data_IF_314554131984
#
_entry.id   IF_314554131984
#
_cell.length_a   1.000
_cell.length_b   1.000
_cell.length_c   1.000
_cell.angle_alpha   90.00
_cell.angle_beta   90.00
_cell.angle_gamma   90.00
#
_symmetry.space_group_name_H-M   'P 1'
#
loop_
_entity.id
_entity.type
_entity.pdbx_description
1 polymer ?
#
# COMPACT_ATOMS: atom_id res chain seq x y z
N UNK A 1 1.91 -6.34 -34.08
CA UNK A 1 3.20 -5.64 -34.20
C UNK A 1 4.04 -6.81 -33.67
N UNK A 2 5.86 -6.36 -34.98
CA UNK A 2 6.35 -7.61 -34.73
C UNK A 2 7.50 -7.72 -33.23
N UNK A 3 6.59 -6.96 -32.42
CA UNK A 3 7.48 -7.17 -30.69
C UNK A 3 6.03 -8.13 -30.10
N UNK A 4 5.13 -8.21 -30.64
CA UNK A 4 4.35 -9.20 -29.97
C UNK A 4 4.49 -10.42 -30.49
N UNK A 5 5.18 -10.54 -31.65
CA UNK A 5 4.97 -12.19 -32.12
C UNK A 5 7.29 -12.91 -31.94
N UNK A 6 7.44 -11.45 -32.14
CA UNK A 6 8.37 -11.78 -31.20
C UNK A 6 9.47 -10.03 -30.06
N UNK A 7 8.70 -10.99 -28.62
CA UNK A 7 8.97 -10.07 -27.14
C UNK A 7 10.68 -10.00 -27.40
N UNK A 8 10.96 -8.48 -27.56
CA UNK A 8 12.46 -8.67 -27.24
C UNK A 8 12.66 -8.77 -25.73
N UNK A 9 12.96 -9.41 -25.03
CA UNK A 9 13.83 -9.63 -23.72
C UNK A 9 15.27 -9.31 -23.43
N UNK A 10 15.49 -8.67 -22.50
CA UNK A 10 16.91 -7.82 -21.86
C UNK A 10 17.64 -9.15 -21.57
N UNK A 11 18.88 -9.67 -21.68
CA UNK A 11 19.12 -10.30 -21.11
C UNK A 11 18.88 -11.31 -19.68
N UNK A 12 18.88 -12.50 -19.42
CA UNK A 12 18.91 -12.49 -18.04
C UNK A 12 20.29 -12.31 -16.99
N UNK A 13 20.87 -12.46 -17.71
CA UNK A 13 22.17 -12.11 -16.64
C UNK A 13 23.37 -11.27 -17.51
N UNK A 14 23.67 -10.57 -16.82
CA UNK A 14 24.30 -9.62 -17.30
C UNK A 14 25.12 -8.69 -16.09
N UNK A 15 25.76 -7.47 -15.83
CA UNK A 15 26.67 -6.77 -15.39
C UNK A 15 25.85 -6.08 -14.51
N UNK A 16 25.31 -5.22 -15.44
CA UNK A 16 24.02 -4.37 -15.02
C UNK A 16 22.94 -5.45 -14.19
N UNK A 17 22.19 -6.27 -14.33
CA UNK A 17 21.11 -6.75 -13.56
C UNK A 17 22.07 -7.74 -12.37
N UNK A 18 22.99 -7.63 -12.30
CA UNK A 18 23.76 -8.87 -11.27
C UNK A 18 23.76 -7.37 -10.29
N UNK A 19 24.55 -6.22 -10.56
CA UNK A 19 24.18 -4.95 -9.89
C UNK A 19 22.99 -4.58 -9.16
N UNK A 20 22.00 -4.73 -10.43
CA UNK A 20 20.78 -4.16 -9.69
C UNK A 20 19.93 -5.27 -8.46
N UNK A 21 20.27 -6.73 -8.74
CA UNK A 21 20.03 -7.43 -8.06
C UNK A 21 20.67 -7.60 -6.62
N UNK A 22 22.20 -7.49 -6.83
CA UNK A 22 23.01 -7.12 -5.49
C UNK A 22 22.04 -6.06 -4.39
N UNK A 23 21.76 -4.99 -5.06
CA UNK A 23 21.79 -3.47 -4.42
C UNK A 23 20.15 -4.04 -3.68
N UNK A 24 19.04 -4.67 -4.73
CA UNK A 24 17.91 -4.90 -4.22
C UNK A 24 17.79 -6.14 -3.09
N UNK A 25 18.88 -7.06 -3.23
CA UNK A 25 19.28 -7.67 -2.10
C UNK A 25 19.83 -7.86 -0.96
N UNK A 26 20.43 -6.71 -0.92
CA UNK A 26 21.07 -5.75 0.53
C UNK A 26 20.11 -4.98 0.68
N UNK A 27 18.85 -4.33 0.74
CA UNK A 27 17.98 -3.44 0.49
C UNK A 27 16.79 -4.65 1.68
N UNK A 28 16.29 -5.27 0.67
CA UNK A 28 16.16 -6.68 1.59
C UNK A 28 15.99 -7.15 2.59
N UNK A 29 17.63 -7.74 2.67
CA UNK A 29 18.28 -7.65 4.13
C UNK A 29 18.00 -7.04 5.22
N UNK A 30 18.14 -5.46 5.03
CA UNK A 30 18.06 -4.47 5.77
C UNK A 30 16.27 -3.99 6.44
N UNK A 31 15.35 -4.54 5.35
CA UNK A 31 13.81 -4.36 5.49
C UNK A 31 13.56 -5.93 6.35
N UNK A 32 14.32 -6.88 6.39
CA UNK A 32 13.80 -8.38 7.18
C UNK A 32 14.62 -7.91 8.82
N UNK A 33 15.60 -7.09 8.76
CA UNK A 33 16.43 -6.89 10.27
C UNK A 33 15.17 -6.13 11.26
N UNK A 34 14.68 -5.03 9.68
CA UNK A 34 13.74 -4.31 10.69
C UNK A 34 12.70 -4.67 11.09
N UNK A 35 11.62 -5.96 9.96
CA UNK A 35 10.91 -6.64 10.68
C UNK A 35 10.89 -7.73 11.76
N UNK A 36 12.32 -8.06 11.47
CA UNK A 36 12.35 -9.31 12.89
C UNK A 36 12.61 -8.38 14.35
N UNK A 37 13.48 -7.03 14.64
CA UNK A 37 13.26 -6.39 15.36
C UNK A 37 12.20 -5.46 15.60
N UNK A 38 10.76 -5.90 15.26
CA UNK A 38 9.41 -4.78 14.85
C UNK A 38 8.47 -5.21 15.93
N UNK A 39 8.44 -6.28 16.15
CA UNK A 39 7.50 -7.22 17.26
C UNK A 39 7.49 -6.94 18.52
N UNK A 40 7.53 -5.40 19.03
CA UNK A 40 7.66 -5.10 20.14
C UNK A 40 6.82 -3.92 20.02
N UNK A 41 6.42 -3.59 21.58
CA UNK A 41 5.30 -1.99 21.83
C UNK A 41 6.29 -1.12 22.10
N UNK A 42 5.83 0.22 21.67
CA UNK A 42 5.24 0.15 20.32
C UNK A 42 6.05 -0.61 18.98
N UNK A 43 4.70 -0.57 18.43
CA UNK A 43 5.42 -2.09 17.10
C UNK A 43 5.98 -0.75 16.22
N UNK A 44 6.97 -1.10 15.28
CA UNK A 44 7.45 -0.21 13.68
C UNK A 44 7.11 -0.58 12.60
N UNK A 45 6.66 0.40 11.63
CA UNK A 45 5.61 0.61 10.67
C UNK A 45 6.33 -1.03 9.87
N UNK A 46 7.42 -1.40 9.44
CA UNK A 46 7.68 -2.57 8.49
C UNK A 46 7.00 -4.06 9.35
N UNK A 47 7.02 -4.19 10.66
CA UNK A 47 6.68 -5.22 11.16
C UNK A 47 5.21 -5.36 11.13
N UNK A 48 4.40 -3.90 11.15
CA UNK A 48 3.03 -3.74 11.20
C UNK A 48 2.84 -4.39 9.70
N UNK A 49 3.26 -3.28 8.80
CA UNK A 49 2.86 -2.95 7.24
C UNK A 49 2.89 -4.89 7.16
N UNK A 50 4.07 -5.61 7.17
CA UNK A 50 4.03 -7.29 6.72
C UNK A 50 3.28 -7.67 7.30
N UNK A 51 3.07 -7.85 8.12
CA UNK A 51 1.49 -8.17 8.83
C UNK A 51 0.51 -8.05 8.16
N UNK A 52 -0.07 -6.90 8.15
CA UNK A 52 -0.93 -6.45 7.36
C UNK A 52 -0.78 -7.08 5.43
N UNK A 53 0.45 -6.75 4.92
CA UNK A 53 0.76 -7.53 3.41
C UNK A 53 0.32 -9.19 3.58
N UNK A 54 0.45 -9.93 4.57
CA UNK A 54 0.22 -11.46 4.78
C UNK A 54 -1.39 -11.68 4.81
N UNK A 55 -1.96 -10.77 5.39
CA UNK A 55 -3.55 -10.92 5.33
C UNK A 55 -4.58 -10.01 4.40
N UNK A 56 -3.69 -9.28 3.32
CA UNK A 56 -3.85 -8.40 2.44
C UNK A 56 -4.59 -9.45 1.03
N UNK A 57 -5.56 -9.75 0.70
CA UNK A 57 -5.78 -10.17 -0.99
C UNK A 57 -5.22 -9.48 -1.85
N UNK A 58 -4.52 -10.30 -2.67
CA UNK A 58 -4.13 -9.91 -4.06
C UNK A 58 -4.22 -9.31 -4.68
N UNK A 59 -5.38 -8.91 -4.85
CA UNK A 59 -6.09 -8.00 -5.92
C UNK A 59 -7.33 -7.01 -5.18
N UNK A 60 -6.78 -6.53 -3.70
CA UNK A 60 -7.24 -5.46 -2.73
C UNK A 60 -6.88 -4.41 -3.54
N UNK A 61 -7.62 -3.13 -3.16
CA UNK A 61 -7.85 -2.11 -3.63
C UNK A 61 -7.37 -1.39 -2.26
N UNK A 62 -5.84 -0.63 -2.01
CA UNK A 62 -5.28 0.00 -1.24
C UNK A 62 -5.19 1.39 -0.99
N UNK A 63 -6.10 2.11 0.08
CA UNK A 63 -6.45 3.48 -0.33
C UNK A 63 -5.47 3.89 1.32
N UNK A 64 -3.94 4.70 1.01
CA UNK A 64 -3.35 5.25 2.13
C UNK A 64 -2.61 6.62 2.08
N UNK A 65 -3.25 7.18 2.99
CA UNK A 65 -2.48 8.35 3.22
C UNK A 65 -1.65 8.76 4.35
N UNK A 66 -0.63 9.72 4.71
CA UNK A 66 -0.12 10.10 5.83
C UNK A 66 1.68 10.13 5.32
N UNK A 67 2.47 10.48 6.30
CA UNK A 67 3.66 10.84 6.31
C UNK A 67 4.42 9.75 6.00
N UNK A 68 4.73 8.75 7.25
CA UNK A 68 5.62 7.78 7.39
C UNK A 68 4.33 6.41 7.11
N UNK A 69 3.42 6.75 7.17
CA UNK A 69 2.28 5.56 6.90
C UNK A 69 2.42 5.39 4.93
N UNK A 70 2.46 6.43 4.76
CA UNK A 70 2.06 6.25 3.05
C UNK A 70 3.67 6.17 2.58
N UNK A 71 5.20 6.36 2.92
CA UNK A 71 6.04 6.16 2.41
C UNK A 71 6.28 4.87 2.67
N UNK A 72 6.59 4.52 4.25
CA UNK A 72 7.38 3.20 4.19
C UNK A 72 6.39 2.03 3.53
N UNK A 73 4.72 2.54 3.42
CA UNK A 73 3.32 1.51 3.49
C UNK A 73 4.16 1.07 1.95
N UNK A 74 4.32 2.14 0.62
CA UNK A 74 4.41 2.44 0.00
C UNK A 74 5.52 1.23 -0.53
N UNK A 75 6.63 0.91 0.40
CA UNK A 75 7.90 0.01 0.23
C UNK A 75 7.53 -1.69 0.54
N UNK A 76 6.25 -1.88 1.16
CA UNK A 76 5.72 -2.74 2.03
C UNK A 76 4.69 -2.97 1.45
N UNK A 77 3.54 -3.05 1.42
CA UNK A 77 2.48 -2.86 0.84
C UNK A 77 2.72 -2.55 -0.67
N UNK A 78 2.43 -4.05 -1.63
CA UNK A 78 2.47 -4.49 -2.83
C UNK A 78 1.17 -4.12 -3.19
N UNK A 79 0.69 -3.66 -4.66
CA UNK A 79 0.09 -4.35 -5.34
C UNK A 79 0.02 -5.10 -6.62
N UNK A 80 -0.68 -6.19 -6.67
CA UNK A 80 -0.48 -7.23 -7.73
C UNK A 80 -0.99 -6.66 -9.15
N UNK A 81 -2.13 -6.13 -8.84
CA UNK A 81 -2.93 -5.52 -9.97
C UNK A 81 -2.78 -3.72 -10.17
N UNK A 82 -3.19 -3.68 -11.74
CA UNK A 82 -3.00 -2.23 -12.33
C UNK A 82 -4.30 -1.16 -11.76
N UNK A 83 -4.59 0.00 -10.84
CA UNK A 83 -5.31 1.07 -10.60
C UNK A 83 -5.63 0.30 -9.21
N UNK A 84 -5.34 -0.58 -8.06
CA UNK A 84 -5.48 -0.86 -6.78
C UNK A 84 -4.53 -0.22 -5.87
N UNK A 85 -4.22 1.23 -6.48
CA UNK A 85 -3.33 1.98 -5.22
C UNK A 85 -4.13 3.02 -5.58
N UNK A 86 -4.89 3.96 -4.74
CA UNK A 86 -5.32 5.12 -4.35
C UNK A 86 -3.90 6.09 -3.07
N UNK A 87 -3.57 6.73 -3.28
CA UNK A 87 -2.75 7.48 -2.25
C UNK A 87 -2.90 9.22 -2.56
N UNK A 88 -2.32 9.81 -1.55
CA UNK A 88 -2.23 11.81 -1.83
C UNK A 88 -1.92 11.99 -3.12
N UNK A 89 -0.70 10.98 -3.66
CA UNK A 89 -0.61 11.65 -5.28
C UNK A 89 -0.01 12.94 -5.31
N UNK A 90 0.31 13.75 -6.27
CA UNK A 90 1.32 14.48 -6.83
C UNK A 90 1.42 15.85 -5.27
N UNK A 91 0.15 16.00 -4.89
CA UNK A 91 0.29 17.14 -3.33
C UNK A 91 0.34 16.22 -2.39
N UNK A 92 0.10 15.44 -2.27
CA UNK A 92 0.54 15.07 -0.56
C UNK A 92 -0.30 15.10 0.21
N UNK A 93 -1.73 15.53 -0.23
CA UNK A 93 -2.97 15.98 -0.01
C UNK A 93 -3.59 14.78 1.19
N UNK A 94 -3.31 15.41 2.43
CA UNK A 94 -4.05 15.14 3.98
C UNK A 94 -5.40 15.33 4.14
N UNK A 95 -6.46 14.15 3.48
CA UNK A 95 -7.85 14.17 3.74
C UNK A 95 -8.56 13.49 2.72
N UNK A 96 -7.64 12.93 1.38
CA UNK A 96 -8.08 12.18 0.47
C UNK A 96 -8.91 10.77 0.11
N UNK A 97 -8.40 10.30 2.04
CA UNK A 97 -8.29 8.42 2.30
C UNK A 97 -9.68 8.08 2.46
N UNK A 98 -10.69 8.66 2.95
CA UNK A 98 -12.07 8.34 3.13
C UNK A 98 -12.98 8.39 2.02
N UNK A 99 -12.51 9.35 1.67
CA UNK A 99 -13.12 9.83 -0.02
C UNK A 99 -13.11 9.13 -1.26
N UNK A 100 -12.04 8.83 -1.59
CA UNK A 100 -11.20 7.91 -2.13
C UNK A 100 -11.82 6.51 -1.87
N UNK A 101 -11.60 6.07 -0.71
CA UNK A 101 -12.24 4.39 -0.28
C UNK A 101 -13.75 4.75 -0.51
N UNK A 102 -14.49 5.62 -0.02
CA UNK A 102 -16.14 5.24 -0.51
C UNK A 102 -16.32 5.48 -2.32
N UNK A 103 -15.79 6.39 -3.33
CA UNK A 103 -15.56 6.36 -4.09
C UNK A 103 -15.46 4.96 -5.41
N UNK A 104 -14.18 4.08 -4.69
CA UNK A 104 -13.55 3.11 -4.88
C UNK A 104 -14.65 2.12 -4.36
N UNK A 105 -15.54 2.35 -3.40
CA UNK A 105 -15.98 0.97 -3.31
C UNK A 105 -17.32 1.12 -4.13
N UNK A 106 -18.06 2.52 -4.22
CA UNK A 106 -19.12 2.65 -5.74
C UNK A 106 -18.59 2.49 -6.82
N UNK A 107 -17.62 2.47 -7.49
CA UNK A 107 -16.96 1.73 -8.84
C UNK A 107 -16.92 0.24 -8.83
N UNK A 108 -16.23 -0.37 -7.78
CA UNK A 108 -16.10 -1.50 -7.48
C UNK A 108 -16.76 -2.00 -6.17
N UNK A 109 -18.40 -2.47 -6.85
CA UNK A 109 -18.43 -2.79 -5.12
C UNK A 109 -18.14 -4.15 -4.52
N UNK A 110 -17.37 -5.60 -5.67
CA UNK A 110 -16.98 -6.52 -5.24
C UNK A 110 -15.64 -6.58 -4.76
N UNK A 111 -14.96 -5.25 -5.05
CA UNK A 111 -13.27 -5.06 -4.65
C UNK A 111 -12.98 -5.06 -3.38
N UNK A 112 -12.45 -5.70 -2.61
CA UNK A 112 -11.88 -5.35 -1.22
C UNK A 112 -11.03 -4.40 -1.06
N UNK A 113 -11.46 -3.24 -0.28
CA UNK A 113 -11.09 -1.60 -0.18
C UNK A 113 -10.40 -1.64 1.71
N UNK A 114 -9.64 -1.27 1.39
CA UNK A 114 -8.89 -1.26 2.96
C UNK A 114 -7.78 0.12 2.84
N UNK A 115 -8.58 0.74 3.60
CA UNK A 115 -7.71 2.26 3.92
C UNK A 115 -6.82 2.26 5.29
N UNK A 116 -5.77 2.40 5.14
CA UNK A 116 -4.04 2.67 5.95
C UNK A 116 -4.22 3.87 5.85
N UNK A 117 -4.59 4.76 7.08
CA UNK A 117 -4.50 5.99 7.83
C UNK A 117 -3.20 5.94 8.48
N UNK A 118 -3.07 7.11 8.00
CA UNK A 118 -2.22 7.77 9.62
C UNK A 118 -3.12 8.70 10.63
N UNK A 119 -3.12 8.25 12.09
CA UNK A 119 -3.51 8.95 12.58
C UNK A 119 -3.84 10.68 12.74
N UNK A 120 -2.82 11.04 12.49
CA UNK A 120 -3.04 12.83 11.96
C UNK A 120 -3.96 13.17 10.17
N UNK A 121 -3.82 11.97 9.35
CA UNK A 121 -4.26 11.89 8.29
C UNK A 121 -6.06 11.82 8.17
N UNK A 122 -6.56 10.73 9.03
CA UNK A 122 -7.45 10.40 8.97
C UNK A 122 -8.35 11.43 10.10
N UNK A 123 -7.84 12.18 10.75
CA UNK A 123 -8.13 13.72 11.44
C UNK A 123 -8.74 14.93 10.32
N UNK A 124 -8.70 14.23 9.18
CA UNK A 124 -8.89 15.27 8.20
C UNK A 124 -10.14 15.10 6.98
N UNK A 125 -10.79 13.87 7.33
CA UNK A 125 -11.85 13.00 6.47
C UNK A 125 -13.01 11.94 7.78
N UNK A 126 -11.99 11.61 8.49
CA UNK A 126 -12.44 10.87 9.54
C UNK A 126 -14.10 10.68 9.94
N UNK A 127 -14.77 11.88 9.47
CA UNK A 127 -16.09 11.95 9.83
C UNK A 127 -16.77 10.99 8.73
N UNK A 128 -16.21 10.84 7.53
CA UNK A 128 -16.95 10.23 6.54
C UNK A 128 -16.93 8.76 6.79
N UNK A 129 -16.41 8.56 7.93
CA UNK A 129 -16.80 7.05 8.81
C UNK A 129 -18.70 7.00 9.14
N UNK A 130 -18.95 8.00 9.29
CA UNK A 130 -20.45 7.67 9.14
C UNK A 130 -21.47 8.00 7.74
N UNK A 131 -20.83 8.20 6.90
CA UNK A 131 -20.98 8.44 5.28
C UNK A 131 -20.96 6.97 4.56
N UNK A 132 -19.84 5.95 5.45
CA UNK A 132 -19.36 4.60 4.97
C UNK A 132 -20.41 3.96 5.87
N UNK A 133 -20.73 4.10 7.27
CA UNK A 133 -21.69 3.12 7.76
C UNK A 133 -23.25 3.35 7.26
N UNK A 134 -23.78 4.50 7.05
CA UNK A 134 -25.28 5.24 6.07
C UNK A 134 -25.15 4.14 5.03
N UNK A 135 -24.03 4.08 4.03
CA UNK A 135 -24.38 3.24 2.84
C UNK A 135 -23.98 1.99 3.28
N UNK A 136 -23.64 1.12 4.41
CA UNK A 136 -23.08 0.12 4.98
C UNK A 136 -21.90 -0.34 3.65
N UNK A 137 -21.00 0.42 3.63
CA UNK A 137 -20.14 0.13 2.38
C UNK A 137 -19.07 -1.01 3.77
N UNK A 138 -18.44 -2.24 2.81
CA UNK A 138 -17.86 -2.89 3.67
C UNK A 138 -16.18 -2.88 3.80
N UNK A 139 -15.77 -1.18 3.16
CA UNK A 139 -14.63 -1.41 3.75
C UNK A 139 -13.79 -1.48 5.14
N UNK A 140 -12.39 -1.87 5.09
CA UNK A 140 -11.70 -1.82 6.38
C UNK A 140 -10.74 -1.16 6.56
N UNK A 141 -10.99 -0.39 7.39
CA UNK A 141 -10.18 0.69 7.94
C UNK A 141 -8.67 0.27 9.34
N UNK A 142 -7.60 0.43 8.71
CA UNK A 142 -6.50 0.24 9.78
C UNK A 142 -5.89 1.70 9.61
N UNK A 143 -5.91 2.41 10.85
CA UNK A 143 -5.19 3.37 11.42
C UNK A 143 -3.86 3.02 12.29
N UNK A 144 -3.00 3.66 11.57
CA UNK A 144 -1.63 3.47 12.28
C UNK A 144 -1.46 5.01 13.44
N UNK A 145 -1.28 4.13 14.63
CA UNK A 145 -1.31 5.61 15.63
C UNK A 145 -0.01 5.25 16.00
N UNK A 146 0.67 6.25 16.31
CA UNK A 146 1.71 6.03 16.45
C UNK A 146 2.61 7.51 17.32
#
# INVERSE_FOLDING_TARGET
SELRDHPWSYPASTPWRDTLQQSMDKNSKTVEKMIAEGNKFPMNYFYVFTEIQKLLPKDAMIVSEGANTMDIGRSILKNYTGLHRLDAGTFGTMGVGLGFAIAAQMVSPEQRIVCIEGDSAIGFSGMELETIVRFNFPITFIIINN
#
